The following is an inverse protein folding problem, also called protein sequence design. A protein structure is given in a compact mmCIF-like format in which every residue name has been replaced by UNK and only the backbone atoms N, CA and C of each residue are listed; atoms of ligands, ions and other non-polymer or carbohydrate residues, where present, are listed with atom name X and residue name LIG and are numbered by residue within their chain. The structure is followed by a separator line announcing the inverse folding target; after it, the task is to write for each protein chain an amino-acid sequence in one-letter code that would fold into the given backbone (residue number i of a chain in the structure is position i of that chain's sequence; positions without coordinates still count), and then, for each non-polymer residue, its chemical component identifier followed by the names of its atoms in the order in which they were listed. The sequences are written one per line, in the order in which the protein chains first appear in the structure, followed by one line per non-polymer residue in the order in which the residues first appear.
data_IF_110563281551
#
_entry.id   IF_110563281551
#
_cell.length_a   1.000
_cell.length_b   1.000
_cell.length_c   1.000
_cell.angle_alpha   90.00
_cell.angle_beta   90.00
_cell.angle_gamma   90.00
#
_symmetry.space_group_name_H-M   'P 1'
#
loop_
_entity.id
_entity.type
_entity.pdbx_description
1 polymer ?
#
# COMPACT_ATOMS: atom_id res chain seq x y z
N UNK A 1 -34.49 -12.93 -43.04
CA UNK A 1 -34.53 -12.40 -43.42
C UNK A 1 -33.83 -11.16 -43.36
N UNK A 2 -33.07 -10.86 -44.55
CA UNK A 2 -32.45 -9.79 -45.40
C UNK A 2 -30.97 -9.67 -45.10
N UNK A 3 -30.25 -10.41 -46.04
CA UNK A 3 -28.82 -9.78 -45.95
C UNK A 3 -29.09 -8.57 -46.73
N UNK A 4 -27.61 -7.58 -46.81
CA UNK A 4 -27.24 -6.99 -47.83
C UNK A 4 -25.52 -6.73 -47.43
N UNK A 5 -24.68 -7.47 -48.35
CA UNK A 5 -23.32 -7.26 -48.71
C UNK A 5 -23.00 -6.25 -49.47
N UNK A 6 -22.41 -5.10 -49.89
CA UNK A 6 -21.69 -4.76 -50.74
C UNK A 6 -20.18 -4.00 -50.71
N UNK A 7 -19.51 -4.73 -51.35
CA UNK A 7 -17.85 -4.52 -51.81
C UNK A 7 -17.96 -3.37 -52.79
N UNK A 8 -17.03 -2.12 -52.34
CA UNK A 8 -16.94 -1.57 -53.54
C UNK A 8 -15.48 -1.68 -54.00
N UNK A 9 -15.41 -1.61 -54.70
CA UNK A 9 -13.69 -1.87 -55.41
C UNK A 9 -12.66 0.03 -55.35
N UNK A 10 -11.46 -0.32 -55.02
CA UNK A 10 -10.69 0.25 -55.03
C UNK A 10 -10.27 1.03 -56.52
N UNK A 11 -10.50 2.27 -57.56
CA UNK A 11 -9.96 2.67 -58.90
C UNK A 11 -8.72 3.37 -58.09
N UNK A 12 -7.77 2.93 -58.80
CA UNK A 12 -6.19 3.84 -58.14
C UNK A 12 -6.21 4.96 -59.13
N UNK A 13 -6.01 6.23 -59.20
CA UNK A 13 -5.50 7.04 -60.24
C UNK A 13 -4.26 7.71 -59.99
N UNK A 14 -3.15 7.52 -60.88
CA UNK A 14 -2.07 7.59 -60.59
C UNK A 14 -2.15 9.01 -61.49
N UNK A 15 -2.11 10.45 -60.84
CA UNK A 15 -1.79 11.62 -61.51
C UNK A 15 0.09 12.17 -60.95
N UNK A 16 0.71 11.77 -62.18
CA UNK A 16 2.01 12.41 -62.38
C UNK A 16 2.31 14.12 -62.55
N UNK A 17 2.59 14.90 -61.35
CA UNK A 17 2.71 16.26 -61.74
C UNK A 17 4.26 16.41 -61.61
N UNK A 18 5.20 17.01 -62.95
CA UNK A 18 6.15 16.99 -62.56
C UNK A 18 6.46 18.63 -62.24
N UNK A 19 6.01 19.46 -61.35
CA UNK A 19 6.64 20.76 -61.13
C UNK A 19 7.91 20.90 -60.33
N UNK A 20 8.66 21.14 -61.14
CA UNK A 20 10.44 21.17 -60.83
C UNK A 20 10.28 22.90 -60.08
N UNK A 21 10.50 22.19 -58.85
CA UNK A 21 10.55 23.65 -57.74
C UNK A 21 11.88 23.62 -57.37
N UNK A 22 12.59 24.72 -57.64
CA UNK A 22 13.78 25.34 -57.47
C UNK A 22 13.94 24.96 -55.93
N UNK A 23 15.74 24.30 -55.32
CA UNK A 23 15.85 24.37 -54.19
C UNK A 23 16.64 25.37 -53.55
N UNK A 24 15.59 26.71 -52.92
CA UNK A 24 16.10 26.99 -52.08
C UNK A 24 17.32 26.78 -50.82
N UNK A 25 18.23 26.77 -51.01
CA UNK A 25 19.27 26.12 -50.05
C UNK A 25 19.49 26.97 -49.09
N UNK A 26 18.36 27.26 -48.46
CA UNK A 26 18.74 28.56 -47.00
C UNK A 26 17.42 28.08 -46.20
N UNK A 27 17.50 26.58 -45.85
CA UNK A 27 16.48 25.82 -44.47
C UNK A 27 17.89 25.73 -43.52
N UNK A 28 17.78 26.80 -42.46
CA UNK A 28 18.74 26.36 -41.36
C UNK A 28 18.16 25.28 -40.45
N UNK A 29 18.61 24.15 -41.38
CA UNK A 29 18.85 22.96 -40.11
C UNK A 29 19.06 22.79 -38.55
N UNK A 30 19.27 24.15 -38.19
CA UNK A 30 20.02 24.31 -36.86
C UNK A 30 19.13 24.98 -35.85
N UNK A 31 18.26 25.00 -35.65
CA UNK A 31 17.20 25.51 -34.81
C UNK A 31 16.26 24.71 -33.59
N UNK A 32 15.79 23.93 -34.32
CA UNK A 32 14.19 23.37 -33.87
C UNK A 32 14.69 21.56 -33.04
N UNK A 33 16.01 22.07 -32.53
CA UNK A 33 16.23 20.77 -30.98
C UNK A 33 16.36 21.83 -29.96
N UNK A 34 15.42 22.54 -30.03
CA UNK A 34 15.37 23.30 -28.34
C UNK A 34 15.03 21.72 -27.69
N UNK A 35 15.95 21.59 -27.28
CA UNK A 35 15.54 20.55 -25.60
C UNK A 35 14.95 20.98 -25.04
N UNK A 36 13.53 21.12 -24.98
CA UNK A 36 12.65 20.71 -24.14
C UNK A 36 12.93 21.20 -22.70
N UNK A 37 13.25 22.47 -21.67
CA UNK A 37 14.01 22.29 -20.91
C UNK A 37 12.46 21.96 -19.33
N UNK A 38 12.53 21.03 -19.15
CA UNK A 38 11.70 20.19 -18.48
C UNK A 38 11.82 20.58 -17.36
N UNK A 39 11.03 21.53 -16.76
CA UNK A 39 10.34 22.07 -15.33
C UNK A 39 10.67 21.46 -14.25
N UNK A 40 11.88 21.48 -13.15
CA UNK A 40 12.29 20.63 -12.17
C UNK A 40 10.75 20.76 -11.49
N UNK A 41 10.30 21.46 -10.95
CA UNK A 41 8.92 21.51 -10.12
C UNK A 41 8.00 20.45 -10.74
N UNK A 42 7.84 20.57 -12.26
CA UNK A 42 6.86 19.58 -12.53
C UNK A 42 7.25 18.35 -12.61
N UNK A 43 8.73 17.78 -12.27
CA UNK A 43 9.28 16.68 -12.70
C UNK A 43 9.10 16.14 -11.14
N UNK A 44 9.98 16.70 -10.17
CA UNK A 44 9.33 16.82 -8.79
C UNK A 44 8.12 16.92 -8.04
N UNK A 45 7.09 16.81 -8.58
CA UNK A 45 5.54 17.17 -8.09
C UNK A 45 5.34 15.85 -8.29
N UNK A 46 5.54 15.09 -9.68
CA UNK A 46 5.00 13.64 -10.61
C UNK A 46 5.97 12.69 -9.44
N UNK A 47 7.42 13.04 -9.08
CA UNK A 47 8.18 11.88 -8.55
C UNK A 47 7.28 12.37 -6.88
N UNK A 48 6.78 13.49 -6.11
CA UNK A 48 6.18 13.15 -4.91
C UNK A 48 4.89 12.22 -5.27
N UNK A 49 3.84 12.63 -6.11
CA UNK A 49 2.82 11.53 -6.38
C UNK A 49 2.68 10.30 -6.48
N UNK A 50 3.88 9.47 -7.29
CA UNK A 50 4.37 8.81 -7.29
C UNK A 50 4.76 7.96 -6.26
N UNK A 51 5.65 8.63 -5.19
CA UNK A 51 5.79 8.04 -3.83
C UNK A 51 4.79 8.18 -3.00
N UNK A 52 3.64 8.83 -3.39
CA UNK A 52 2.74 8.95 -2.39
C UNK A 52 1.69 7.50 -2.86
N UNK A 53 1.41 7.25 -4.16
CA UNK A 53 0.69 6.08 -4.41
C UNK A 53 1.70 4.80 -3.89
N UNK A 54 2.77 4.58 -4.15
CA UNK A 54 3.29 3.76 -3.73
C UNK A 54 3.98 3.16 -1.82
N UNK A 55 3.43 4.32 -1.50
CA UNK A 55 3.00 4.87 -0.14
C UNK A 55 1.87 3.94 0.43
N UNK A 56 0.85 4.34 -0.14
CA UNK A 56 -0.38 3.76 0.15
C UNK A 56 -0.40 2.40 -0.76
N UNK A 57 0.00 1.70 -1.61
CA UNK A 57 0.51 0.35 -1.41
C UNK A 57 1.36 -0.22 -0.78
N UNK A 58 2.35 -0.07 -0.33
CA UNK A 58 3.11 -0.29 0.83
C UNK A 58 2.53 -0.32 2.52
N UNK A 59 1.36 0.59 2.50
CA UNK A 59 0.76 0.74 3.74
C UNK A 59 -0.73 0.59 3.84
N UNK A 60 -1.13 -0.89 3.20
CA UNK A 60 -2.58 -0.94 2.83
C UNK A 60 -3.51 -0.50 3.85
N UNK A 61 -3.27 -0.71 5.16
CA UNK A 61 -4.17 -0.72 6.23
C UNK A 61 -4.09 1.00 6.22
N UNK A 62 -2.98 1.88 6.23
CA UNK A 62 -3.17 3.75 5.93
C UNK A 62 -4.10 3.98 4.98
N UNK A 63 -4.05 3.37 3.66
CA UNK A 63 -4.71 3.67 2.17
C UNK A 63 -6.02 3.51 2.65
N UNK A 64 -6.77 2.12 3.09
CA UNK A 64 -7.98 1.88 3.97
C UNK A 64 -8.40 2.96 4.72
N UNK A 65 -7.70 3.25 5.61
CA UNK A 65 -7.70 4.38 6.79
C UNK A 65 -8.29 5.83 6.19
N UNK A 66 -7.80 6.26 4.69
CA UNK A 66 -7.63 7.22 4.08
C UNK A 66 -8.86 6.92 3.09
N UNK A 67 -9.52 5.85 3.09
CA UNK A 67 -10.99 5.61 2.28
C UNK A 67 -10.37 4.73 0.68
N UNK A 68 -8.96 4.76 0.67
CA UNK A 68 -8.75 3.99 -0.28
C UNK A 68 -8.66 2.73 -0.52
N UNK A 69 -9.25 1.84 -1.09
CA UNK A 69 -10.11 0.83 -0.98
C UNK A 69 -9.48 -0.02 -2.04
N UNK A 70 -8.46 0.29 -2.89
CA UNK A 70 -7.96 -0.55 -3.83
C UNK A 70 -7.17 -1.72 -3.24
N UNK A 71 -6.82 -1.83 -1.64
CA UNK A 71 -5.77 -2.33 -1.04
C UNK A 71 -6.47 -2.94 0.47
N UNK A 72 -7.92 -3.61 0.44
CA UNK A 72 -8.51 -3.50 1.11
C UNK A 72 -8.51 -4.74 1.62
N UNK A 73 -7.43 -5.78 0.94
CA UNK A 73 -7.53 -7.14 1.29
C UNK A 73 -6.13 -7.40 1.77
N UNK A 74 -5.33 -6.36 1.99
CA UNK A 74 -3.69 -6.27 1.96
C UNK A 74 -2.95 -6.11 3.34
N UNK A 75 -2.13 -6.25 3.58
CA UNK A 75 -1.69 -6.13 4.86
C UNK A 75 -0.08 -6.12 4.80
N UNK A 76 0.50 -5.13 5.52
CA UNK A 76 2.23 -5.24 5.50
C UNK A 76 3.03 -6.47 6.11
N UNK A 77 3.50 -7.21 5.24
CA UNK A 77 4.49 -8.42 6.38
C UNK A 77 4.98 -7.73 6.91
N UNK A 78 5.25 -8.31 8.49
CA UNK A 78 6.24 -8.00 9.84
C UNK A 78 7.31 -8.95 9.44
N UNK A 79 7.66 -9.73 8.76
CA UNK A 79 9.54 -10.70 8.31
C UNK A 79 10.42 -9.56 8.55
N UNK A 80 11.26 -10.30 9.45
CA UNK A 80 12.91 -9.81 8.96
C UNK A 80 12.97 -9.46 7.78
N UNK A 81 12.77 -10.26 6.79
CA UNK A 81 13.05 -9.52 5.18
C UNK A 81 12.62 -8.62 4.95
N UNK A 82 11.18 -8.05 5.72
CA UNK A 82 10.12 -6.89 4.90
C UNK A 82 10.87 -5.92 5.44
N UNK A 83 11.22 -5.94 6.98
CA UNK A 83 12.26 -4.88 7.27
C UNK A 83 13.47 -4.65 6.85
N UNK A 84 14.56 -5.91 6.13
CA UNK A 84 15.75 -4.87 5.80
C UNK A 84 15.21 -4.92 3.96
N UNK A 85 14.43 -5.06 3.41
CA UNK A 85 13.94 -4.52 2.28
C UNK A 85 13.03 -3.53 2.07
N UNK A 86 12.78 -2.83 2.87
CA UNK A 86 12.49 -1.73 3.57
C UNK A 86 13.36 -0.52 3.90
N UNK A 87 14.55 -0.94 4.59
CA UNK A 87 15.40 0.14 4.44
C UNK A 87 16.23 0.49 3.45
N UNK A 88 16.47 -0.59 2.61
CA UNK A 88 17.09 -0.61 1.43
C UNK A 88 16.44 0.47 0.27
N UNK A 89 14.92 -0.20 0.72
CA UNK A 89 13.91 1.44 -0.12
C UNK A 89 14.35 2.49 0.34
N UNK A 90 14.06 3.04 1.88
CA UNK A 90 14.38 4.32 2.11
C UNK A 90 15.58 5.14 1.78
N UNK A 91 16.53 4.00 1.92
CA UNK A 91 17.60 4.32 1.09
C UNK A 91 17.57 4.76 -0.19
N UNK A 92 17.06 3.55 -1.31
CA UNK A 92 17.30 4.41 -2.53
C UNK A 92 15.91 5.21 -2.41
N UNK A 93 15.13 5.73 -2.03
CA UNK A 93 14.50 7.00 -2.28
C UNK A 93 15.01 8.23 -1.66
N UNK A 94 15.91 8.44 -0.65
CA UNK A 94 16.57 9.65 -0.54
C UNK A 94 17.88 9.67 -1.87
N UNK A 95 18.26 8.47 -2.25
CA UNK A 95 19.27 8.87 -3.26
C UNK A 95 18.13 9.12 -4.42
N UNK A 96 16.93 8.79 -4.56
CA UNK A 96 16.25 9.65 -5.77
C UNK A 96 15.90 10.85 -5.39
N UNK A 97 15.31 10.98 -4.23
CA UNK A 97 15.53 12.44 -3.93
C UNK A 97 16.24 13.24 -4.24
N UNK A 98 17.56 13.12 -3.91
CA UNK A 98 19.46 13.57 -3.46
C UNK A 98 19.54 14.21 -5.29
N UNK A 99 18.40 13.52 -6.01
CA UNK A 99 18.67 13.50 -8.30
C UNK A 99 18.45 15.11 -8.04
N UNK A 100 17.07 15.78 -7.76
CA UNK A 100 16.51 16.78 -7.96
C UNK A 100 17.54 18.07 -7.52
N UNK A 101 17.56 19.29 -8.11
CA UNK A 101 18.17 20.29 -7.91
C UNK A 101 17.59 21.27 -7.33
N UNK A 102 18.10 21.14 -6.15
CA UNK A 102 16.62 22.36 -4.76
C UNK A 102 16.79 23.80 -5.26
N UNK A 103 18.11 24.28 -5.92
CA UNK A 103 17.74 25.42 -6.42
C UNK A 103 16.61 25.87 -7.54
N UNK A 104 16.75 24.64 -7.94
CA UNK A 104 15.71 25.20 -9.10
C UNK A 104 13.85 25.06 -9.04
N UNK A 105 13.97 24.25 -7.39
CA UNK A 105 12.76 24.20 -6.86
C UNK A 105 11.91 25.49 -6.53
N UNK A 106 10.55 25.56 -6.85
CA UNK A 106 10.11 26.73 -6.17
C UNK A 106 9.90 26.88 -4.48
N UNK A 107 9.09 27.66 -4.11
CA UNK A 107 9.11 27.55 -2.31
C UNK A 107 8.58 26.56 -2.01
N UNK A 108 7.06 26.20 -2.49
CA UNK A 108 6.38 24.82 -1.59
C UNK A 108 7.06 23.61 -2.23
N UNK A 109 8.09 23.30 -3.42
CA UNK A 109 8.88 22.43 -3.75
C UNK A 109 10.09 22.20 -2.78
N UNK A 110 10.70 23.53 -1.94
CA UNK A 110 11.72 23.21 -1.47
C UNK A 110 11.01 22.77 -0.11
N UNK A 111 10.11 23.60 0.15
CA UNK A 111 9.64 22.80 1.88
C UNK A 111 9.14 21.57 1.34
N UNK A 112 8.46 20.88 0.36
CA UNK A 112 7.97 19.72 0.50
C UNK A 112 9.93 18.75 0.45
N UNK A 113 10.52 19.00 -0.43
CA UNK A 113 11.99 18.19 -0.50
C UNK A 113 12.41 18.15 0.98
N UNK A 114 12.33 19.64 1.67
CA UNK A 114 13.33 19.83 3.14
C UNK A 114 12.36 18.25 3.83
N UNK A 115 10.97 18.77 4.03
CA UNK A 115 10.23 17.63 4.48
C UNK A 115 10.31 16.35 4.31
N UNK A 116 10.37 15.91 2.80
CA UNK A 116 10.88 14.12 2.59
C UNK A 116 11.76 13.67 3.06
N UNK A 117 12.83 15.01 2.75
CA UNK A 117 14.97 14.38 3.12
C UNK A 117 14.26 14.35 4.61
N UNK A 118 13.57 15.01 5.01
CA UNK A 118 13.93 14.99 6.78
C UNK A 118 13.66 13.65 7.39
N UNK A 119 12.04 13.36 6.63
CA UNK A 119 11.13 12.08 6.81
C UNK A 119 11.89 10.78 6.65
N UNK A 120 12.90 10.80 5.61
CA UNK A 120 13.40 9.73 4.92
C UNK A 120 14.73 9.68 6.10
N UNK A 121 15.78 10.77 6.42
CA UNK A 121 16.88 10.88 7.55
C UNK A 121 16.46 10.39 8.48
N UNK A 122 15.14 10.81 9.20
CA UNK A 122 14.80 10.10 10.69
C UNK A 122 14.04 8.14 9.94
N UNK A 123 13.43 7.77 9.32
CA UNK A 123 12.94 6.70 8.68
C UNK A 123 14.38 5.67 8.64
N UNK A 124 15.62 5.87 7.79
CA UNK A 124 16.87 5.43 7.87
C UNK A 124 17.00 5.14 9.59
N UNK A 125 17.32 5.98 9.67
CA UNK A 125 17.72 5.98 11.47
C UNK A 125 17.01 4.83 12.21
N UNK A 126 15.72 5.33 12.10
CA UNK A 126 14.78 4.31 13.16
C UNK A 126 14.57 2.64 12.75
N UNK A 127 15.22 2.95 11.08
CA UNK A 127 15.31 1.19 10.53
C UNK A 127 17.00 0.71 11.03
N UNK A 128 17.94 1.94 11.53
CA UNK A 128 19.14 0.65 12.25
C UNK A 128 18.63 -0.02 13.74
N UNK A 129 17.72 0.29 14.06
CA UNK A 129 17.00 -0.27 15.33
C UNK A 129 16.34 -1.94 14.96
N UNK A 130 16.49 -2.74 15.73
CA UNK A 130 15.99 -3.97 15.43
C UNK A 130 14.83 -4.74 16.12
N UNK A 131 13.47 -3.35 15.96
CA UNK A 131 12.31 -3.47 16.90
C UNK A 131 11.42 -4.39 16.53
N UNK A 132 11.80 -4.62 14.98
CA UNK A 132 10.99 -5.97 15.29
C UNK A 132 11.43 -7.44 16.22
N UNK A 133 11.98 -7.13 16.73
CA UNK A 133 12.70 -8.38 18.06
C UNK A 133 11.42 -7.90 19.18
N UNK A 134 11.07 -6.61 19.44
CA UNK A 134 10.46 -6.22 20.31
C UNK A 134 8.91 -5.84 20.02
N UNK A 135 8.01 -6.77 18.98
CA UNK A 135 7.32 -6.03 18.38
C UNK A 135 5.47 -6.05 19.56
N UNK A 136 5.48 -6.68 20.35
CA UNK A 136 4.66 -6.49 21.08
C UNK A 136 4.62 -5.84 22.10
N UNK A 137 3.72 -4.74 22.89
CA UNK A 137 3.45 -4.19 23.74
C UNK A 137 1.81 -3.68 24.34
N UNK A 138 1.76 -3.36 25.17
CA UNK A 138 0.62 -3.46 26.09
C UNK A 138 -0.38 -2.50 25.27
N UNK A 139 0.29 -1.62 23.92
CA UNK A 139 -0.71 -1.27 23.31
C UNK A 139 -0.78 -1.48 21.79
N UNK A 140 -0.46 -2.02 21.64
CA UNK A 140 -0.27 -2.80 19.88
C UNK A 140 0.66 -3.82 19.86
N UNK A 141 0.24 -4.75 18.97
CA UNK A 141 0.81 -5.99 18.36
C UNK A 141 0.03 -6.98 18.14
N UNK A 142 0.24 -7.97 17.43
CA UNK A 142 -0.68 -9.14 16.75
C UNK A 142 -1.67 -9.10 17.75
N UNK A 143 -2.08 -9.26 18.84
CA UNK A 143 -3.28 -9.34 19.71
C UNK A 143 -4.67 -8.22 20.02
N UNK A 144 -4.30 -7.05 18.70
CA UNK A 144 -4.85 -6.12 18.77
C UNK A 144 -4.95 -5.49 17.29
N UNK A 145 -5.05 -6.80 16.23
CA UNK A 145 -5.29 -6.53 14.98
C UNK A 145 -6.87 -6.10 14.80
N UNK A 146 -7.38 -6.60 15.73
CA UNK A 146 -9.27 -6.44 15.41
C UNK A 146 -9.25 -5.22 15.46
N UNK A 147 -8.71 -4.31 16.14
CA UNK A 147 -8.68 -2.73 16.31
C UNK A 147 -8.83 -2.15 14.71
N UNK A 148 -8.22 -2.74 14.42
CA UNK A 148 -7.87 -2.00 12.71
C UNK A 148 -9.47 -2.70 12.14
N UNK A 149 -10.14 -3.05 11.84
CA UNK A 149 -11.69 -3.45 11.55
C UNK A 149 -12.19 -2.76 12.54
N UNK A 150 -12.76 -2.09 13.61
CA UNK A 150 -12.86 -0.96 14.11
C UNK A 150 -12.95 -0.16 13.49
N UNK A 151 -12.06 0.57 12.85
CA UNK A 151 -11.87 1.49 12.55
C UNK A 151 -11.91 1.62 10.85
N UNK A 152 -12.20 0.88 10.36
CA UNK A 152 -12.65 1.12 8.80
C UNK A 152 -13.73 1.33 8.46
N UNK A 153 -14.10 1.65 7.40
CA UNK A 153 -15.90 1.99 6.97
C UNK A 153 -16.24 0.90 6.07
N UNK A 154 -17.52 0.38 6.28
CA UNK A 154 -18.34 -0.57 5.71
C UNK A 154 -19.18 0.30 5.16
N UNK A 155 -19.19 0.06 3.93
CA UNK A 155 -20.34 0.48 2.90
C UNK A 155 -20.86 -0.52 2.00
N UNK A 156 -20.68 -1.58 2.14
CA UNK A 156 -21.01 -2.72 0.95
C UNK A 156 -20.77 -4.19 2.04
N UNK A 157 -21.53 -5.33 1.33
CA UNK A 157 -21.08 -6.52 1.78
C UNK A 157 -19.30 -7.00 1.40
N UNK A 158 -19.10 -6.22 0.12
CA UNK A 158 -17.43 -6.38 -0.34
C UNK A 158 -16.22 -5.85 0.40
N UNK A 159 -16.98 -5.05 1.64
CA UNK A 159 -16.13 -4.71 2.76
C UNK A 159 -15.70 -4.91 3.69
N UNK A 160 -17.06 -5.86 4.29
CA UNK A 160 -17.02 -7.07 4.85
C UNK A 160 -16.09 -8.38 4.42
N UNK A 161 -16.22 -8.53 2.93
CA UNK A 161 -15.54 -9.77 2.49
C UNK A 161 -13.87 -9.47 2.40
N UNK A 162 -13.65 -8.22 2.06
CA UNK A 162 -12.35 -7.68 2.11
C UNK A 162 -11.53 -8.11 3.91
N UNK A 163 -12.19 -7.46 4.72
CA UNK A 163 -12.11 -7.73 5.75
C UNK A 163 -11.50 -9.07 5.88
N UNK A 164 -12.19 -9.95 5.65
CA UNK A 164 -12.14 -11.49 6.37
C UNK A 164 -10.97 -12.21 5.13
N UNK A 165 -10.88 -11.45 4.10
CA UNK A 165 -9.90 -11.73 3.19
C UNK A 165 -8.07 -11.06 4.47
N UNK A 166 -8.05 -9.77 4.54
CA UNK A 166 -7.15 -9.00 5.35
C UNK A 166 -7.09 -10.21 6.76
N UNK A 167 -8.00 -10.48 7.36
CA UNK A 167 -7.72 -11.45 8.70
C UNK A 167 -7.20 -12.65 8.43
N UNK A 168 -7.62 -13.27 7.14
CA UNK A 168 -6.57 -14.70 6.59
C UNK A 168 -5.44 -14.77 6.55
N UNK A 169 -4.47 -13.22 6.47
CA UNK A 169 -3.01 -13.12 6.09
C UNK A 169 -2.86 -12.44 7.72
N UNK A 170 -3.55 -12.32 8.79
CA UNK A 170 -2.90 -12.17 9.94
C UNK A 170 -2.29 -13.06 10.33
N UNK A 171 -2.41 -14.43 9.99
CA UNK A 171 -1.92 -15.65 10.15
C UNK A 171 -0.13 -15.59 10.56
N UNK A 172 -0.46 -15.36 8.96
CA UNK A 172 1.56 -15.23 8.50
C UNK A 172 2.50 -14.29 9.48
N UNK A 173 1.54 -12.71 10.29
CA UNK A 173 2.04 -11.68 10.91
C UNK A 173 2.34 -12.77 11.87
N UNK A 174 1.26 -13.06 12.40
CA UNK A 174 1.28 -13.76 13.94
C UNK A 174 2.57 -14.73 13.64
N UNK A 175 2.80 -15.61 12.90
CA UNK A 175 3.75 -16.96 12.97
C UNK A 175 4.92 -15.75 12.95
N UNK A 176 5.36 -14.87 11.86
CA UNK A 176 6.44 -14.28 12.04
C UNK A 176 6.68 -13.45 13.03
N UNK A 177 5.52 -12.75 14.10
CA UNK A 177 5.87 -12.36 14.99
C UNK A 177 6.53 -13.20 16.08
N UNK A 178 5.91 -14.68 16.12
CA UNK A 178 6.95 -15.40 17.11
C UNK A 178 8.29 -16.22 16.63
N UNK A 179 8.36 -16.03 15.35
CA UNK A 179 9.85 -16.35 15.00
C UNK A 179 10.62 -15.03 15.28
N UNK A 180 10.40 -13.62 15.42
CA UNK A 180 11.09 -12.36 15.21
C UNK A 180 11.44 -12.38 16.74
N UNK A 181 10.47 -12.48 17.91
CA UNK A 181 10.71 -12.62 19.39
C UNK A 181 11.88 -13.49 19.63
N UNK A 182 11.02 -14.76 19.15
CA UNK A 182 12.40 -16.23 19.66
C UNK A 182 13.92 -15.78 19.03
N UNK A 183 14.37 -14.95 17.75
CA UNK A 183 15.50 -14.60 17.47
C UNK A 183 16.36 -13.65 18.06
N UNK A 184 15.05 -12.69 18.61
CA UNK A 184 15.81 -11.43 19.41
C UNK A 184 16.14 -12.09 21.06
N UNK A 185 15.15 -13.15 21.42
CA UNK A 185 15.68 -13.73 22.89
C UNK A 185 16.83 -14.18 22.34
N UNK A 186 17.35 -14.86 21.51
CA UNK A 186 18.50 -15.58 21.49
C UNK A 186 19.77 -14.39 21.30
N UNK A 187 19.54 -13.10 21.34
CA UNK A 187 20.17 -11.74 20.74
C UNK A 187 20.29 -10.88 21.77
N UNK A 188 19.51 -11.44 22.99
CA UNK A 188 19.36 -10.41 23.95
C UNK A 188 18.16 -9.61 24.03
N UNK A 189 17.76 -9.40 23.22
CA UNK A 189 16.75 -8.59 22.96
C UNK A 189 15.33 -9.17 23.84
N UNK A 190 14.75 -8.58 25.11
CA UNK A 190 13.49 -8.86 25.83
C UNK A 190 13.13 -7.51 26.31
N UNK A 191 11.75 -8.40 26.20
CA UNK A 191 10.70 -6.78 26.67
C UNK A 191 10.61 -6.96 28.60
N UNK A 192 10.60 -5.87 29.09
CA UNK A 192 9.75 -5.72 30.15
C UNK A 192 9.00 -6.68 31.08
N UNK A 193 9.35 -7.11 32.16
CA UNK A 193 8.30 -8.24 32.73
C UNK A 193 6.90 -7.72 32.65
N UNK A 194 6.83 -6.57 32.66
CA UNK A 194 5.31 -6.05 32.97
C UNK A 194 4.64 -5.92 32.04
N UNK A 195 5.62 -5.60 30.53
CA UNK A 195 5.01 -5.83 29.43
C UNK A 195 3.95 -6.60 28.56
N UNK A 196 5.59 -7.92 29.22
CA UNK A 196 4.95 -8.78 28.62
C UNK A 196 3.72 -9.58 29.41
N UNK A 197 3.86 -9.75 30.82
CA UNK A 197 2.70 -9.91 31.46
C UNK A 197 1.48 -9.59 30.56
N UNK A 198 1.16 -8.37 30.73
CA UNK A 198 0.00 -7.54 30.09
C UNK A 198 -0.30 -7.93 28.95
N UNK A 199 0.77 -8.39 27.93
CA UNK A 199 0.35 -8.94 26.76
C UNK A 199 -0.15 -10.21 26.62
N UNK A 200 0.45 -11.55 27.59
CA UNK A 200 -0.44 -12.56 27.96
C UNK A 200 -1.60 -12.38 28.10
N UNK A 201 -1.96 -11.52 29.21
CA UNK A 201 -3.17 -11.24 29.84
C UNK A 201 -4.22 -10.48 28.49
N UNK A 202 -3.67 -9.90 27.32
CA UNK A 202 -4.33 -9.56 26.79
C UNK A 202 -4.74 -10.95 25.62
N UNK A 203 -3.83 -11.59 25.23
CA UNK A 203 -3.84 -13.19 24.43
C UNK A 203 -5.05 -13.55 24.94
N UNK A 204 -4.52 -14.00 26.34
CA UNK A 204 -5.33 -15.24 27.14
C UNK A 204 -7.07 -14.63 27.14
N UNK A 205 -7.42 -13.45 26.91
CA UNK A 205 -8.80 -12.82 27.19
C UNK A 205 -9.37 -13.27 25.53
N UNK A 206 -8.12 -13.35 24.90
CA UNK A 206 -8.76 -13.24 23.57
C UNK A 206 -9.36 -14.54 23.14
N UNK A 207 -7.81 -15.61 23.48
CA UNK A 207 -8.39 -17.14 23.37
C UNK A 207 -9.34 -18.00 23.74
N UNK A 208 -9.92 -17.62 25.26
CA UNK A 208 -10.50 -18.09 26.38
C UNK A 208 -12.10 -16.97 26.05
N UNK A 209 -12.03 -16.60 25.02
CA UNK A 209 -13.51 -15.90 25.16
C UNK A 209 -14.40 -17.10 24.50
N UNK A 210 -15.62 -16.72 24.66
CA UNK A 210 -17.08 -17.54 23.92
C UNK A 210 -16.57 -16.67 22.59
N UNK A 211 -16.52 -17.46 21.57
CA UNK A 211 -16.81 -17.36 20.07
C UNK A 211 -17.70 -16.35 19.75
N UNK A 212 -18.71 -16.12 20.18
CA UNK A 212 -19.67 -14.59 20.27
C UNK A 212 -19.08 -13.26 20.58
N UNK A 213 -18.15 -13.28 21.74
CA UNK A 213 -17.53 -12.75 22.32
C UNK A 213 -16.21 -12.16 21.59
N UNK A 214 -15.62 -12.62 20.82
CA UNK A 214 -14.53 -12.60 20.67
C UNK A 214 -14.69 -11.30 19.73
N UNK A 215 -13.19 -10.93 19.74
CA UNK A 215 -13.17 -9.55 19.49
C UNK A 215 -13.41 -9.39 18.08
N UNK A 216 -12.23 -10.33 17.38
CA UNK A 216 -12.16 -10.37 15.58
C UNK A 216 -13.51 -10.54 14.88
N UNK A 217 -14.59 -11.13 15.88
CA UNK A 217 -15.62 -11.76 15.09
C UNK A 217 -16.92 -10.49 15.40
N UNK A 218 -16.61 -9.60 16.44
CA UNK A 218 -17.81 -8.91 16.45
C UNK A 218 -17.97 -7.65 15.26
N UNK A 219 -17.20 -7.63 14.27
CA UNK A 219 -17.76 -6.83 12.74
C UNK A 219 -18.70 -7.24 11.98
N UNK A 220 -18.17 -8.48 12.08
CA UNK A 220 -19.77 -9.43 11.38
C UNK A 220 -20.61 -9.50 12.04
N UNK A 221 -20.72 -10.13 13.07
CA UNK A 221 -21.84 -9.98 13.87
C UNK A 221 -22.50 -8.83 13.84
N UNK A 222 -22.04 -7.15 14.26
CA UNK A 222 -22.41 -6.26 13.82
C UNK A 222 -23.03 -6.02 12.48
N UNK A 223 -22.64 -6.51 11.24
CA UNK A 223 -22.74 -5.75 10.51
C UNK A 223 -24.30 -5.29 9.73
N UNK A 224 -24.00 -4.15 8.82
CA UNK A 224 -25.82 -3.73 8.73
C UNK A 224 -26.15 -4.84 7.91
N UNK A 225 -27.56 -5.21 7.96
CA UNK A 225 -28.65 -6.21 7.03
C UNK A 225 -28.53 -5.47 5.79
N UNK A 226 -28.44 -4.22 5.42
CA UNK A 226 -29.04 -3.68 4.68
C UNK A 226 -27.94 -4.07 3.33
N UNK A 227 -26.80 -4.71 3.43
CA UNK A 227 -25.82 -5.19 3.08
C UNK A 227 -25.65 -6.26 2.58
N UNK A 228 -26.75 -7.23 2.76
CA UNK A 228 -26.71 -8.39 2.22
C UNK A 228 -28.13 -8.88 2.27
N UNK A 229 -28.08 -10.09 1.21
CA UNK A 229 -29.52 -10.90 0.65
C UNK A 229 -29.26 -12.17 2.07
N UNK A 230 -30.73 -12.25 1.90
CA UNK A 230 -30.92 -13.60 2.66
C UNK A 230 -30.11 -14.65 2.98
N UNK A 231 -29.57 -15.05 3.71
CA UNK A 231 -28.59 -15.95 4.52
C UNK A 231 -27.06 -15.49 4.34
N UNK A 232 -26.39 -14.42 2.86
CA UNK A 232 -25.22 -14.47 3.08
C UNK A 232 -24.58 -13.79 4.05
N UNK A 233 -25.35 -13.18 4.95
CA UNK A 233 -24.97 -12.45 6.59
C UNK A 233 -24.52 -13.59 7.32
N UNK A 234 -25.20 -14.66 7.45
CA UNK A 234 -24.62 -15.75 8.01
C UNK A 234 -23.61 -16.53 7.51
N UNK A 235 -23.46 -16.91 6.12
CA UNK A 235 -22.33 -17.46 5.89
C UNK A 235 -21.23 -16.91 5.64
N UNK A 236 -21.07 -15.44 5.81
CA UNK A 236 -19.96 -14.47 5.96
C UNK A 236 -19.56 -14.69 7.57
N UNK A 237 -20.20 -14.81 8.35
CA UNK A 237 -20.25 -14.70 10.10
C UNK A 237 -19.69 -16.18 10.22
N UNK A 238 -20.35 -17.53 9.47
CA UNK A 238 -19.59 -18.64 9.91
C UNK A 238 -18.45 -18.78 9.49
N UNK A 239 -17.86 -18.33 7.89
CA UNK A 239 -16.78 -18.48 7.19
C UNK A 239 -15.45 -17.60 8.12
N UNK A 240 -16.05 -16.55 9.04
CA UNK A 240 -15.52 -15.71 10.45
C UNK A 240 -14.94 -16.56 10.85
N UNK A 241 -15.75 -17.41 11.43
CA UNK A 241 -15.79 -18.14 12.80
C UNK A 241 -14.97 -18.86 13.03
N UNK A 242 -15.40 -20.02 11.36
CA UNK A 242 -14.24 -21.11 10.83
C UNK A 242 -12.97 -20.35 10.77
N UNK A 243 -12.15 -19.11 10.43
CA UNK A 243 -11.28 -18.74 10.08
C UNK A 243 -10.86 -18.27 11.45
N UNK A 244 -11.06 -17.90 12.09
CA UNK A 244 -10.90 -17.22 13.57
C UNK A 244 -10.55 -18.52 14.63
N UNK A 245 -11.03 -19.27 14.90
CA UNK A 245 -10.57 -20.76 15.12
C UNK A 245 -9.43 -21.36 14.40
N UNK A 246 -9.51 -20.71 13.66
CA UNK A 246 -7.97 -21.89 12.97
C UNK A 246 -6.71 -21.28 12.75
N UNK A 247 -6.58 -19.84 13.19
CA UNK A 247 -5.63 -18.79 13.83
C UNK A 247 -5.19 -19.01 15.06
#
# INVERSE_FOLDING_TARGET
MVFFNKKTSLSIFLIFFTSACQIDSNVNLGDDLQKQVIDENIVFEKYLSNQWEQNLKDRPIFASLLGNKSFNQDITSNSIQEFVKNKAKLQKDLINLNRFNYEKLNSDNKLNYKLKRISLNNSIEAAEYPSYYMSLNQRGGVQSYFETGDRLVYESKQDYEDWLIRLSKYADNIANTKTNIEDGLKKGYTQPQLVTRQVILQIDNILNSEIVDNPYLKIFLTADNSFFNKGEKEDLINRATLLIKSQ
#
